data_IF_492052821286
#
_entry.id   IF_492052821286
#
_cell.length_a   1.000
_cell.length_b   1.000
_cell.length_c   1.000
_cell.angle_alpha   90.00
_cell.angle_beta   90.00
_cell.angle_gamma   90.00
#
_symmetry.space_group_name_H-M   'P 1'
#
loop_
_entity.id
_entity.type
_entity.pdbx_description
1 polymer ?
#
# COMPACT_ATOMS: atom_id res chain seq x y z
N UNK A 1 -8.72 17.34 14.35
CA UNK A 1 -7.51 17.65 13.49
C UNK A 1 -5.85 17.81 13.80
N UNK A 2 -5.18 17.26 13.46
CA UNK A 2 -3.71 17.39 14.01
C UNK A 2 -3.18 19.03 14.08
N UNK A 3 -3.17 19.91 13.35
CA UNK A 3 -3.06 21.14 13.23
C UNK A 3 -3.62 21.96 14.40
N UNK A 4 -4.16 22.03 15.22
CA UNK A 4 -4.89 21.83 16.87
C UNK A 4 -4.22 21.60 18.25
N UNK A 5 -3.49 20.36 17.65
CA UNK A 5 -2.78 19.79 18.80
C UNK A 5 -1.59 20.05 18.46
N UNK A 6 -0.77 20.64 17.51
CA UNK A 6 0.80 20.97 17.28
C UNK A 6 1.00 22.57 17.39
N UNK A 7 2.33 22.65 18.30
CA UNK A 7 2.88 23.96 18.54
C UNK A 7 3.55 24.40 17.60
N UNK A 8 3.56 25.74 17.64
CA UNK A 8 3.94 26.48 16.45
C UNK A 8 5.38 26.25 16.15
N UNK A 9 5.77 25.82 14.75
CA UNK A 9 7.03 25.48 14.23
C UNK A 9 7.25 23.76 14.75
N UNK A 10 6.31 22.95 15.45
CA UNK A 10 6.11 21.65 15.89
C UNK A 10 6.31 21.18 14.33
N UNK A 11 7.67 19.69 13.83
CA UNK A 11 7.21 18.86 13.00
C UNK A 11 6.52 17.42 12.53
N UNK A 12 5.76 17.37 11.88
CA UNK A 12 5.46 16.14 11.82
C UNK A 12 6.08 15.04 10.95
N UNK A 13 6.39 13.70 11.51
CA UNK A 13 7.23 12.65 10.34
C UNK A 13 5.95 11.53 10.18
N UNK A 14 5.36 11.33 9.09
CA UNK A 14 4.43 10.39 9.00
C UNK A 14 5.45 9.27 7.77
N UNK A 15 4.73 7.45 8.04
CA UNK A 15 5.27 6.92 7.36
C UNK A 15 3.91 5.99 7.18
N UNK A 16 3.29 5.88 5.79
CA UNK A 16 2.19 5.39 5.39
C UNK A 16 2.56 4.35 4.00
N UNK A 17 1.89 3.50 4.00
CA UNK A 17 1.52 2.75 2.66
C UNK A 17 1.18 2.96 1.52
N UNK A 18 2.16 3.49 1.05
CA UNK A 18 1.43 4.35 -0.56
C UNK A 18 2.32 3.79 -1.85
N UNK A 19 2.34 4.37 -2.70
CA UNK A 19 2.90 3.81 -3.82
C UNK A 19 3.70 4.65 -4.97
N UNK A 20 3.87 4.06 -5.61
CA UNK A 20 5.23 5.26 -6.16
C UNK A 20 4.40 5.89 -7.95
N UNK A 21 3.33 5.10 -8.15
CA UNK A 21 3.29 5.37 -9.46
C UNK A 21 1.84 6.03 -9.64
N UNK A 22 1.86 7.02 -10.00
CA UNK A 22 0.84 7.98 -10.07
C UNK A 22 -0.79 7.09 -10.59
N UNK A 23 -0.71 5.99 -11.21
CA UNK A 23 -2.19 4.71 -11.60
C UNK A 23 -2.07 4.19 -10.39
N UNK A 24 -3.41 4.44 -10.14
CA UNK A 24 -4.24 3.98 -8.38
C UNK A 24 -4.27 2.87 -8.67
N UNK A 25 -4.24 1.45 -9.87
CA UNK A 25 -5.03 0.16 -9.75
C UNK A 25 -3.33 -0.45 -10.40
N UNK A 26 -2.24 0.37 -10.18
CA UNK A 26 -1.40 -0.42 -10.37
C UNK A 26 -1.06 -1.66 -9.45
N UNK A 27 0.20 -2.63 -10.49
CA UNK A 27 0.49 -4.29 -9.28
C UNK A 27 1.62 -3.65 -8.35
N UNK A 28 1.92 -2.29 -8.54
CA UNK A 28 2.79 -2.33 -6.84
C UNK A 28 2.03 -1.83 -5.99
N UNK A 29 0.72 -1.42 -6.20
CA UNK A 29 -0.62 -0.79 -5.18
C UNK A 29 -1.47 -1.69 -4.85
N UNK A 30 -1.72 -3.14 -5.50
CA UNK A 30 -3.07 -3.40 -5.60
C UNK A 30 -2.54 -5.15 -5.12
N UNK A 31 -0.98 -5.48 -5.75
CA UNK A 31 -0.94 -7.14 -5.42
C UNK A 31 -1.49 -7.87 -4.77
N UNK A 32 -1.26 -7.51 -3.18
CA UNK A 32 -1.92 -8.35 -1.97
C UNK A 32 -3.69 -8.31 -2.29
N UNK A 33 -4.03 -7.21 -2.81
CA UNK A 33 -5.60 -6.78 -2.67
C UNK A 33 -6.25 -7.86 -4.03
N UNK A 34 -5.48 -8.14 -4.70
CA UNK A 34 -5.90 -8.90 -6.47
C UNK A 34 -5.60 -10.39 -5.72
N UNK A 35 -4.59 -10.92 -5.24
CA UNK A 35 -4.65 -12.03 -4.77
C UNK A 35 -5.63 -12.86 -3.61
N UNK A 36 -6.12 -11.92 -2.62
CA UNK A 36 -7.20 -11.65 -1.81
C UNK A 36 -8.64 -11.68 -2.50
N UNK A 37 -8.74 -11.13 -3.39
CA UNK A 37 -9.82 -11.22 -4.52
C UNK A 37 -9.75 -12.17 -5.70
N UNK A 38 -9.03 -12.89 -6.07
CA UNK A 38 -8.81 -13.93 -6.85
C UNK A 38 -9.04 -15.17 -5.90
N UNK A 39 -8.24 -15.51 -4.35
CA UNK A 39 -8.98 -16.43 -3.59
C UNK A 39 -10.51 -16.12 -3.21
N UNK A 40 -11.00 -15.35 -3.07
CA UNK A 40 -12.11 -14.68 -2.68
C UNK A 40 -13.22 -15.06 -4.42
N UNK A 41 -13.18 -15.30 -4.71
CA UNK A 41 -13.55 -15.44 -6.31
C UNK A 41 -13.50 -16.57 -6.00
N UNK A 42 -12.68 -17.56 -5.66
CA UNK A 42 -12.63 -19.52 -5.92
C UNK A 42 -13.51 -19.64 -5.02
N UNK A 43 -13.59 -18.99 -3.83
CA UNK A 43 -14.46 -19.37 -2.95
C UNK A 43 -15.83 -19.45 -3.26
N UNK A 44 -16.24 -18.29 -3.90
CA UNK A 44 -17.40 -18.04 -4.77
C UNK A 44 -17.82 -19.02 -5.91
N UNK A 45 -17.17 -19.70 -6.56
CA UNK A 45 -17.04 -20.43 -7.25
C UNK A 45 -17.33 -22.06 -6.60
N UNK A 46 -16.87 -22.02 -5.66
CA UNK A 46 -16.96 -23.37 -4.81
C UNK A 46 -18.49 -23.29 -3.93
N UNK A 47 -18.82 -22.45 -3.53
CA UNK A 47 -19.91 -22.04 -2.97
C UNK A 47 -20.10 -21.73 -1.54
N UNK A 48 -19.08 -21.22 -1.22
CA UNK A 48 -18.47 -21.29 0.14
C UNK A 48 -18.73 -19.90 0.75
N UNK A 49 -18.79 -19.08 -0.61
CA UNK A 49 -19.22 -17.52 -0.21
C UNK A 49 -20.43 -17.29 -1.27
N UNK A 50 -21.27 -16.32 -1.07
CA UNK A 50 -22.26 -15.93 -1.43
C UNK A 50 -21.84 -15.06 -2.24
N UNK A 51 -21.85 -14.69 -3.82
CA UNK A 51 -21.33 -13.72 -4.60
C UNK A 51 -21.80 -12.27 -4.08
N UNK A 52 -23.04 -11.88 -4.07
CA UNK A 52 -23.68 -10.68 -3.42
C UNK A 52 -23.00 -10.21 -2.38
N UNK A 53 -22.51 -11.06 -1.53
CA UNK A 53 -21.69 -10.79 -0.28
C UNK A 53 -20.36 -10.18 -0.44
N UNK A 54 -19.29 -10.82 -1.58
CA UNK A 54 -18.34 -10.53 -2.24
C UNK A 54 -18.71 -9.06 -3.12
N UNK A 55 -19.58 -8.95 -3.58
CA UNK A 55 -19.25 -8.05 -4.44
C UNK A 55 -20.05 -6.57 -3.75
N UNK A 56 -20.18 -6.72 -2.28
CA UNK A 56 -20.55 -5.25 -1.52
C UNK A 56 -19.51 -5.46 -0.86
N UNK A 57 -18.66 -6.51 -0.59
CA UNK A 57 -17.45 -6.18 0.02
C UNK A 57 -16.25 -5.29 -0.70
N UNK A 58 -15.64 -3.95 0.07
CA UNK A 58 -14.93 -2.92 -0.19
C UNK A 58 -14.01 -3.19 1.42
N UNK A 59 -12.63 -2.91 0.80
CA UNK A 59 -11.29 -2.99 1.60
C UNK A 59 -11.31 -1.23 2.13
N UNK A 60 -11.57 -1.22 3.45
CA UNK A 60 -11.47 0.64 3.90
C UNK A 60 -9.61 0.87 4.10
N UNK A 61 -9.00 0.53 3.09
CA UNK A 61 -7.87 0.82 2.97
C UNK A 61 -7.60 1.65 1.40
N UNK A 62 -6.52 2.34 1.08
CA UNK A 62 -6.00 3.37 -0.08
C UNK A 62 -4.42 3.28 0.38
N UNK A 63 -4.14 3.47 -1.25
CA UNK A 63 -1.75 3.67 -1.55
C UNK A 63 -2.47 4.77 -1.83
N UNK A 64 -1.94 5.46 -1.30
CA UNK A 64 -2.22 7.50 -2.18
C UNK A 64 -0.42 7.40 -2.32
N UNK A 65 -0.49 8.13 -3.73
CA UNK A 65 0.82 8.40 -4.43
C UNK A 65 1.76 9.96 -3.53
N UNK A 66 2.35 9.82 -3.60
CA UNK A 66 3.46 11.52 -3.30
C UNK A 66 3.04 12.83 -4.25
N UNK A 67 2.21 12.69 -5.42
CA UNK A 67 1.61 13.61 -5.61
C UNK A 67 -0.08 14.53 -5.09
N UNK A 68 -0.71 13.01 -4.35
CA UNK A 68 -2.21 13.10 -4.01
C UNK A 68 -1.46 13.17 -2.92
N UNK A 69 -0.33 13.14 -1.77
CA UNK A 69 -0.59 13.55 -0.78
C UNK A 69 0.02 15.19 -0.70
N UNK A 70 1.02 15.47 -1.30
CA UNK A 70 1.13 17.06 -1.99
C UNK A 70 0.49 18.03 -2.08
N UNK A 71 -0.91 17.21 -2.83
CA UNK A 71 -2.39 18.02 -2.89
C UNK A 71 -2.77 18.13 -1.88
N UNK A 72 -2.94 17.08 -1.19
CA UNK A 72 -4.01 17.21 -0.27
C UNK A 72 -3.23 18.00 0.87
N UNK A 73 -2.20 18.27 1.47
CA UNK A 73 -1.75 18.52 2.01
C UNK A 73 -1.46 20.36 2.21
N UNK A 74 -1.59 20.72 0.61
CA UNK A 74 -1.50 22.06 0.38
C UNK A 74 -2.89 22.29 0.55
N UNK A 75 -3.89 21.67 0.08
CA UNK A 75 -5.34 22.03 -0.09
C UNK A 75 -6.01 22.51 1.41
N UNK A 76 -5.52 21.17 2.34
CA UNK A 76 -5.89 21.76 3.81
C UNK A 76 -4.96 22.82 4.72
N UNK A 77 -4.28 23.04 4.07
CA UNK A 77 -2.94 24.17 4.42
C UNK A 77 -2.87 25.00 5.71
N UNK A 78 -2.66 23.73 6.65
CA UNK A 78 -2.29 23.87 8.46
C UNK A 78 -1.02 23.54 8.28
N UNK A 79 -0.05 22.57 7.40
CA UNK A 79 1.05 22.43 7.34
C UNK A 79 1.46 22.64 5.68
N UNK A 80 2.99 22.70 6.15
CA UNK A 80 3.71 22.82 5.10
C UNK A 80 4.56 21.49 4.65
N UNK A 81 4.84 21.37 3.29
CA UNK A 81 5.26 19.60 3.23
C UNK A 81 6.84 20.14 3.34
N UNK A 82 7.73 19.45 4.10
CA UNK A 82 9.38 19.96 4.17
C UNK A 82 9.69 18.92 2.74
N UNK A 83 9.59 17.40 3.25
CA UNK A 83 9.99 16.36 2.95
C UNK A 83 9.23 15.50 1.84
N UNK A 84 9.04 14.56 0.99
CA UNK A 84 8.73 13.15 1.05
C UNK A 84 9.44 12.55 -0.03
N UNK A 85 9.31 10.67 0.41
CA UNK A 85 9.96 9.71 0.47
C UNK A 85 9.59 8.55 -0.27
N UNK A 86 10.01 8.30 -0.77
CA UNK A 86 8.94 6.88 -1.20
C UNK A 86 10.27 5.36 -1.08
N UNK A 87 10.19 4.89 -0.36
CA UNK A 87 10.85 3.32 -0.38
C UNK A 87 10.30 2.41 -0.36
N UNK A 88 10.83 1.33 -0.89
CA UNK A 88 10.37 -0.43 -1.04
C UNK A 88 10.63 -1.13 -0.02
N UNK A 89 9.62 -1.99 0.17
CA UNK A 89 10.32 -2.48 1.17
C UNK A 89 9.85 -3.78 0.96
N UNK A 90 10.89 -5.08 1.14
CA UNK A 90 10.41 -6.29 0.66
C UNK A 90 9.11 -7.11 1.49
N UNK A 91 8.80 -7.99 0.58
CA UNK A 91 7.71 -8.59 1.59
C UNK A 91 8.03 -10.07 2.04
N UNK A 92 9.43 -10.48 1.51
CA UNK A 92 9.69 -11.43 1.70
C UNK A 92 10.34 -11.24 3.21
N UNK A 93 10.31 -12.14 4.39
CA UNK A 93 11.16 -12.20 5.69
C UNK A 93 12.33 -12.31 5.54
N UNK A 94 13.54 -11.58 5.89
CA UNK A 94 14.72 -11.50 5.79
C UNK A 94 15.31 -13.02 6.46
N UNK A 95 15.75 -13.78 5.40
CA UNK A 95 15.96 -15.24 5.61
C UNK A 95 17.60 -15.05 6.06
N UNK A 96 18.07 -14.99 7.12
CA UNK A 96 19.32 -14.67 7.99
C UNK A 96 19.95 -16.41 8.03
N UNK A 97 19.69 -17.15 6.39
CA UNK A 97 20.53 -17.73 5.78
C UNK A 97 21.75 -17.21 5.37
N UNK A 98 22.98 -17.48 5.54
CA UNK A 98 23.78 -17.26 4.88
C UNK A 98 24.33 -18.75 4.08
N UNK A 99 23.57 -18.87 3.29
CA UNK A 99 23.47 -19.83 1.85
C UNK A 99 24.61 -19.46 1.48
N UNK A 100 26.00 -20.19 1.19
CA UNK A 100 27.17 -20.23 0.70
C UNK A 100 26.65 -20.92 -0.59
N UNK A 101 27.05 -20.47 -1.75
CA UNK A 101 26.80 -20.95 -3.60
C UNK A 101 25.48 -21.37 -4.02
N UNK A 102 25.30 -20.43 -4.80
CA UNK A 102 24.90 -21.05 -6.24
C UNK A 102 24.31 -22.41 -6.95
N UNK A 103 23.08 -21.60 -7.37
CA UNK A 103 22.60 -22.28 -8.28
C UNK A 103 21.38 -21.46 -8.71
N UNK A 104 21.43 -21.24 -10.53
CA UNK A 104 20.97 -20.69 -11.82
C UNK A 104 19.20 -21.09 -11.50
N UNK A 105 18.05 -20.33 -11.95
CA UNK A 105 17.11 -20.55 -12.32
C UNK A 105 15.82 -20.37 -10.99
N UNK A 106 14.68 -19.22 -11.45
CA UNK A 106 13.71 -18.99 -10.89
C UNK A 106 12.90 -18.06 -11.34
N UNK A 107 11.75 -18.97 -12.03
CA UNK A 107 10.69 -18.07 -13.20
C UNK A 107 9.82 -17.00 -12.79
N UNK A 108 9.83 -16.05 -13.87
CA UNK A 108 8.30 -14.91 -13.61
C UNK A 108 7.24 -15.18 -13.31
N UNK A 109 6.90 -15.79 -12.03
CA UNK A 109 5.56 -15.30 -12.01
C UNK A 109 4.76 -13.73 -11.70
#
# INVERSE_FOLDING_TARGET
CRSKEMIGGGKMVLTILGRKTNEPYSKESSYMYHLLATVLNNMVTEGLIDEEKLNKFNLPFYAPSPIELGFLIENEGSFSLDQIHVSEVSWQPESNYNTSNNSNNGAPY
#
